data_IF_495624031598
#
_entry.id   IF_495624031598
#
_cell.length_a   1.000
_cell.length_b   1.000
_cell.length_c   1.000
_cell.angle_alpha   90.00
_cell.angle_beta   90.00
_cell.angle_gamma   90.00
#
_symmetry.space_group_name_H-M   'P 1'
#
loop_
_entity.id
_entity.type
_entity.pdbx_description
1 polymer ?
#
# COMPACT_ATOMS: atom_id res chain seq x y z
N UNK A 1 -14.83 24.89 2.85
CA UNK A 1 -14.02 23.74 2.45
C UNK A 1 -12.76 23.68 3.37
N UNK A 2 -13.00 22.21 3.51
CA UNK A 2 -11.40 22.04 4.38
C UNK A 2 -10.22 21.79 3.59
N UNK A 3 -9.15 21.98 4.26
CA UNK A 3 -7.84 21.68 3.23
C UNK A 3 -7.82 20.39 2.87
N UNK A 4 -7.05 20.66 1.63
CA UNK A 4 -7.30 19.09 0.64
C UNK A 4 -5.99 18.78 1.36
N UNK A 5 -5.18 18.70 2.41
CA UNK A 5 -4.42 18.85 3.29
C UNK A 5 -4.86 17.73 4.44
N UNK A 6 -6.03 17.71 5.08
CA UNK A 6 -6.74 16.94 5.84
C UNK A 6 -6.52 15.68 6.13
N UNK A 7 -6.18 14.85 7.04
CA UNK A 7 -6.54 13.59 7.58
C UNK A 7 -8.18 13.46 7.61
N UNK A 8 -8.53 12.18 6.71
CA UNK A 8 -10.01 12.18 7.34
C UNK A 8 -10.44 10.84 7.57
N UNK A 9 -8.96 10.16 7.93
CA UNK A 9 -9.08 8.89 8.44
C UNK A 9 -7.98 8.65 9.26
N UNK A 10 -7.96 7.64 10.56
CA UNK A 10 -7.12 7.45 11.35
C UNK A 10 -7.76 5.90 12.05
N UNK A 11 -6.59 5.09 11.55
CA UNK A 11 -7.17 3.92 12.34
C UNK A 11 -5.38 3.37 12.84
N UNK A 12 -5.82 2.43 13.74
CA UNK A 12 -4.23 1.36 14.21
C UNK A 12 -5.30 -0.26 13.71
N UNK A 13 -3.84 -0.83 13.44
CA UNK A 13 -3.67 -2.39 13.24
C UNK A 13 -2.63 -2.85 13.66
N UNK A 14 -3.16 -4.28 13.86
CA UNK A 14 -1.99 -5.08 14.45
C UNK A 14 -1.26 -5.55 12.75
N UNK A 15 -0.04 -6.25 13.02
CA UNK A 15 0.37 -6.72 12.09
C UNK A 15 1.83 -7.79 12.43
N UNK A 16 2.45 -8.68 11.52
CA UNK A 16 4.00 -9.68 12.17
C UNK A 16 4.88 -9.02 11.32
N UNK A 17 6.25 -8.51 12.12
CA UNK A 17 7.15 -8.80 11.21
C UNK A 17 7.90 -9.41 11.31
N UNK A 18 8.82 -10.61 10.95
CA UNK A 18 9.97 -11.81 11.44
C UNK A 18 9.14 -12.52 12.85
N UNK A 19 7.84 -12.46 12.75
CA UNK A 19 7.35 -13.08 14.13
C UNK A 19 7.04 -12.56 14.98
N UNK A 20 7.65 -11.14 14.99
CA UNK A 20 7.31 -10.22 16.06
C UNK A 20 5.35 -9.33 16.03
N UNK A 21 5.05 -9.52 16.90
CA UNK A 21 3.53 -8.29 16.89
C UNK A 21 4.31 -6.80 16.36
N UNK A 22 3.35 -6.27 15.41
CA UNK A 22 4.02 -4.70 15.80
C UNK A 22 2.57 -4.01 15.31
N UNK A 23 2.56 -2.50 15.91
CA UNK A 23 1.51 -2.06 15.56
C UNK A 23 1.39 -0.91 14.90
N UNK A 24 0.47 -0.72 13.64
CA UNK A 24 1.07 -0.02 12.49
C UNK A 24 -0.76 1.17 12.47
N UNK A 25 0.14 2.23 12.95
CA UNK A 25 -0.93 3.66 12.68
C UNK A 25 -1.03 3.94 11.08
N UNK A 26 -2.46 3.81 10.73
CA UNK A 26 -2.91 4.38 9.33
C UNK A 26 -3.29 5.81 9.27
N UNK A 27 -2.90 6.45 8.80
CA UNK A 27 -3.63 7.87 8.34
C UNK A 27 -3.95 8.05 7.00
N UNK A 28 -5.37 8.28 6.35
CA UNK A 28 -5.29 8.96 4.96
C UNK A 28 -5.95 10.17 4.70
N UNK A 29 -6.04 10.42 3.65
CA UNK A 29 -6.53 11.91 3.30
C UNK A 29 -7.56 11.57 2.89
N UNK A 30 -8.17 13.14 2.19
CA UNK A 30 -9.54 12.71 0.98
C UNK A 30 -9.17 12.14 -0.14
N UNK A 31 -7.75 12.21 -0.61
CA UNK A 31 -7.15 11.98 -1.63
C UNK A 31 -6.96 10.46 -1.81
N UNK A 32 -7.53 9.78 -0.84
CA UNK A 32 -6.80 8.52 -0.93
C UNK A 32 -5.28 8.27 -1.03
N UNK A 33 -4.30 9.36 -0.54
CA UNK A 33 -2.99 9.12 -0.15
C UNK A 33 -2.86 8.52 1.31
N UNK A 34 -2.15 7.92 2.04
CA UNK A 34 -2.75 6.99 2.86
C UNK A 34 -0.96 6.91 3.13
N UNK A 35 -0.75 6.31 4.79
CA UNK A 35 0.45 6.79 5.61
C UNK A 35 0.55 5.59 6.96
N UNK A 36 1.46 5.07 6.52
CA UNK A 36 1.74 3.92 7.81
C UNK A 36 2.91 4.36 8.30
N UNK A 37 2.62 4.58 9.94
CA UNK A 37 3.50 4.52 11.12
C UNK A 37 3.72 3.70 11.30
N UNK A 38 4.77 3.23 11.15
CA UNK A 38 5.09 1.89 12.73
C UNK A 38 6.34 1.57 13.62
N UNK A 39 6.87 0.94 14.36
CA UNK A 39 8.15 0.91 14.99
C UNK A 39 8.75 -0.42 14.76
N UNK A 40 9.74 -0.67 14.13
CA UNK A 40 10.41 -1.95 14.66
C UNK A 40 11.78 -1.89 14.57
N UNK A 41 12.46 -3.13 15.32
CA UNK A 41 13.72 -2.75 16.06
C UNK A 41 14.50 -2.04 16.35
N UNK A 42 13.86 -1.28 17.33
CA UNK A 42 13.81 0.34 17.95
C UNK A 42 13.80 1.35 17.22
N UNK A 43 13.65 1.32 15.78
CA UNK A 43 13.76 2.39 14.90
C UNK A 43 12.16 2.53 14.50
N UNK A 44 11.56 4.02 13.88
CA UNK A 44 10.23 4.31 13.19
C UNK A 44 10.49 4.35 11.85
N UNK A 45 9.60 3.95 11.44
CA UNK A 45 9.31 3.97 9.71
C UNK A 45 8.08 4.70 9.56
N UNK A 46 7.86 5.26 8.49
CA UNK A 46 6.86 5.93 7.61
C UNK A 46 6.83 5.10 6.36
N UNK A 47 5.68 5.21 5.48
CA UNK A 47 5.55 4.29 4.52
C UNK A 47 4.35 5.65 4.13
N UNK A 48 4.95 6.03 3.05
CA UNK A 48 4.27 7.08 1.77
C UNK A 48 3.39 6.68 1.05
N UNK A 49 2.12 6.13 0.95
CA UNK A 49 1.55 5.29 -0.04
C UNK A 49 0.24 6.76 -1.41
N UNK A 50 0.82 7.00 -2.05
CA UNK A 50 0.18 8.16 -3.12
C UNK A 50 -0.29 7.78 -4.36
N UNK A 51 0.12 6.72 -4.49
CA UNK A 51 -0.15 5.76 -5.77
C UNK A 51 -1.73 5.61 -6.03
N UNK A 52 -2.70 5.60 -4.98
CA UNK A 52 -4.03 6.09 -4.71
C UNK A 52 -4.89 7.43 -5.10
N UNK A 53 -3.64 8.34 -5.05
CA UNK A 53 -4.20 9.66 -5.50
C UNK A 53 -4.62 9.23 -7.15
N UNK A 54 -5.54 10.50 -7.25
CA UNK A 54 -5.52 11.67 -8.99
C UNK A 54 -6.27 10.44 -9.40
N UNK A 55 -7.28 9.85 -9.28
CA UNK A 55 -8.13 9.12 -10.31
C UNK A 55 -7.47 7.55 -10.34
N UNK A 56 -6.39 7.12 -9.62
CA UNK A 56 -5.89 5.61 -9.68
C UNK A 56 -6.55 4.78 -8.95
N UNK A 57 -7.76 5.46 -7.83
CA UNK A 57 -8.32 4.75 -6.82
C UNK A 57 -9.21 3.69 -7.60
N UNK A 58 -9.83 3.93 -9.16
CA UNK A 58 -10.78 3.25 -9.33
C UNK A 58 -10.06 1.70 -10.15
N UNK A 59 -9.17 1.77 -10.22
CA UNK A 59 -7.95 0.75 -11.22
C UNK A 59 -7.70 -0.08 -10.04
N UNK A 60 -6.90 0.28 -8.97
CA UNK A 60 -6.66 -0.11 -7.46
C UNK A 60 -8.02 -0.79 -6.85
N UNK A 61 -9.20 -0.28 -7.11
CA UNK A 61 -10.10 -1.14 -6.63
C UNK A 61 -10.89 -2.40 -7.30
N UNK A 62 -10.01 -2.05 -8.56
CA UNK A 62 -10.56 -2.59 -9.63
C UNK A 62 -9.98 -4.05 -9.43
N UNK A 63 -8.48 -3.81 -9.02
CA UNK A 63 -6.82 -5.13 -8.91
C UNK A 63 -7.60 -5.87 -7.19
N UNK A 64 -8.37 -5.03 -5.99
CA UNK A 64 -8.30 -5.54 -5.13
C UNK A 64 -9.76 -6.54 -4.76
N UNK A 65 -10.96 -6.15 -5.54
CA UNK A 65 -11.92 -7.16 -6.52
C UNK A 65 -11.62 -8.00 -7.43
N UNK A 66 -10.52 -8.45 -8.34
CA UNK A 66 -10.25 -8.55 -8.83
C UNK A 66 -9.51 -10.37 -8.70
N UNK A 67 -9.05 -9.96 -7.07
CA UNK A 67 -7.46 -10.65 -6.51
C UNK A 67 -8.96 -11.60 -5.56
N UNK A 68 -9.37 -11.04 -5.22
CA UNK A 68 -10.68 -12.25 -4.23
C UNK A 68 -12.00 -11.52 -4.01
N UNK A 69 -12.82 -12.01 -3.79
CA UNK A 69 -14.36 -12.25 -3.41
C UNK A 69 -14.19 -11.05 -2.07
N UNK A 70 -15.16 -9.67 -2.20
CA UNK A 70 -15.51 -8.95 -1.11
C UNK A 70 -16.89 -8.90 -0.08
N UNK A 71 -16.72 -8.45 0.76
CA UNK A 71 -18.52 -8.21 1.29
C UNK A 71 -18.68 -6.93 0.59
N UNK A 72 -19.88 -6.95 0.10
CA UNK A 72 -20.46 -5.88 -0.94
C UNK A 72 -20.84 -4.41 -0.08
N UNK A 73 -21.32 -4.99 1.30
CA UNK A 73 -21.83 -3.65 2.54
C UNK A 73 -20.20 -2.87 2.51
N UNK A 74 -19.17 -3.47 2.82
CA UNK A 74 -17.85 -3.49 3.52
C UNK A 74 -17.24 -2.37 2.50
N UNK A 75 -16.91 -3.14 1.31
CA UNK A 75 -16.20 -3.01 -0.15
C UNK A 75 -16.45 -2.04 -1.23
N UNK A 76 -18.59 -2.21 -0.91
CA UNK A 76 -19.28 -2.04 -2.45
C UNK A 76 -18.94 -2.92 -3.47
N UNK A 77 -19.47 -2.66 -4.75
CA UNK A 77 -20.05 -3.52 -5.79
C UNK A 77 -19.04 -2.85 -7.04
N UNK A 78 -18.54 -3.40 -8.08
CA UNK A 78 -18.17 -3.82 -9.32
C UNK A 78 -19.23 -3.85 -10.22
N UNK A 79 -20.03 -3.35 -10.98
CA UNK A 79 -20.62 -3.38 -12.15
C UNK A 79 -20.38 -3.60 -13.46
N UNK A 80 -20.57 -4.00 -14.26
CA UNK A 80 -20.18 -4.41 -15.70
C UNK A 80 -21.65 -3.29 -16.55
N UNK A 81 -21.55 -1.94 -16.86
CA UNK A 81 -22.06 -1.03 -17.81
C UNK A 81 -22.24 -1.92 -19.08
N UNK A 82 -23.56 -1.33 -20.23
CA UNK A 82 -24.06 -1.48 -21.29
C UNK A 82 -22.81 -2.13 -22.30
N UNK A 83 -21.81 -1.17 -22.18
CA UNK A 83 -21.00 -1.41 -22.90
C UNK A 83 -19.41 -2.66 -22.34
N UNK A 84 -19.82 -3.44 -21.32
CA UNK A 84 -18.66 -3.99 -21.22
C UNK A 84 -17.41 -3.37 -20.18
N UNK A 85 -17.77 -2.38 -19.58
CA UNK A 85 -17.14 -1.39 -19.35
C UNK A 85 -17.17 -1.32 -17.59
N UNK A 86 -16.55 -2.10 -16.53
CA UNK A 86 -16.41 -1.86 -14.96
C UNK A 86 -16.61 -0.28 -14.50
N UNK A 87 -17.84 -0.61 -14.00
CA UNK A 87 -18.02 0.83 -13.17
C UNK A 87 -17.80 0.38 -11.78
N UNK A 88 -17.18 1.12 -10.60
CA UNK A 88 -16.81 1.54 -9.19
C UNK A 88 -18.21 1.91 -8.67
N UNK A 89 -19.02 1.64 -8.04
CA UNK A 89 -20.05 1.78 -7.42
C UNK A 89 -19.70 1.82 -5.93
N UNK A 90 -19.24 2.82 -5.55
CA UNK A 90 -18.56 2.77 -4.11
C UNK A 90 -18.71 4.20 -3.72
N UNK A 91 -18.86 4.14 -2.17
CA UNK A 91 -19.03 5.43 -1.32
C UNK A 91 -17.51 5.78 -1.23
N UNK A 92 -17.58 7.21 -0.27
CA UNK A 92 -16.43 7.60 0.03
C UNK A 92 -15.83 6.51 1.37
N UNK A 93 -16.51 6.08 1.65
CA UNK A 93 -16.10 5.20 3.05
C UNK A 93 -15.61 3.69 2.66
N UNK A 94 -16.63 2.83 1.87
CA UNK A 94 -16.04 1.90 1.05
C UNK A 94 -14.78 1.90 0.23
N UNK A 95 -14.76 3.17 -0.51
CA UNK A 95 -12.96 3.61 -1.06
C UNK A 95 -11.96 3.33 -0.04
N UNK A 96 -12.22 3.67 1.49
CA UNK A 96 -11.64 3.97 2.12
C UNK A 96 -11.05 2.57 2.73
N UNK A 97 -11.79 1.71 2.63
CA UNK A 97 -11.72 0.16 3.58
C UNK A 97 -11.14 -0.37 2.63
N UNK A 98 -11.23 -0.55 0.80
CA UNK A 98 -10.49 -0.94 -0.08
C UNK A 98 -9.06 -0.67 0.53
N UNK A 99 -8.69 0.69 0.48
CA UNK A 99 -7.23 1.59 0.51
C UNK A 99 -6.93 1.27 2.30
N UNK A 100 -7.36 0.86 3.53
CA UNK A 100 -7.12 0.35 4.66
C UNK A 100 -6.64 -1.40 4.12
N UNK A 101 -7.44 -2.04 3.37
CA UNK A 101 -7.41 -3.64 3.12
C UNK A 101 -5.57 -3.20 2.43
N UNK A 102 -5.52 -2.61 1.26
CA UNK A 102 -4.21 -2.74 0.47
C UNK A 102 -3.33 -2.74 1.59
N UNK A 103 -3.56 -1.31 2.28
CA UNK A 103 -2.27 -1.27 3.85
C UNK A 103 -2.10 -2.59 4.56
N UNK A 104 -3.01 -3.10 4.82
CA UNK A 104 -2.75 -4.50 5.19
C UNK A 104 -1.91 -5.64 4.25
N UNK A 105 -2.31 -5.45 3.07
CA UNK A 105 -1.35 -6.16 2.41
C UNK A 105 -0.26 -6.11 1.84
N UNK A 106 0.20 -4.52 2.40
CA UNK A 106 1.60 -4.20 1.77
C UNK A 106 2.27 -4.67 3.11
N UNK A 107 1.74 -4.50 4.32
CA UNK A 107 2.75 -4.85 5.38
C UNK A 107 2.52 -6.37 5.51
N UNK A 108 1.58 -7.11 5.19
CA UNK A 108 1.66 -8.78 4.85
C UNK A 108 3.08 -9.02 3.97
N UNK A 109 3.09 -8.00 2.99
CA UNK A 109 3.64 -8.18 1.82
C UNK A 109 5.42 -7.78 2.12
N UNK A 110 5.85 -6.96 2.81
CA UNK A 110 6.57 -6.97 3.47
C UNK A 110 7.21 -8.15 4.65
N UNK A 111 6.57 -8.61 5.32
CA UNK A 111 6.77 -9.85 6.19
C UNK A 111 7.37 -10.68 5.16
N UNK A 112 6.62 -10.87 4.40
CA UNK A 112 7.23 -12.27 3.12
C UNK A 112 8.48 -11.68 2.89
N UNK A 113 8.95 -10.30 2.00
CA UNK A 113 10.18 -9.70 1.78
C UNK A 113 10.98 -9.96 2.84
N UNK A 114 10.29 -9.64 3.80
CA UNK A 114 11.84 -9.55 5.15
C UNK A 114 12.20 -11.00 5.24
N UNK A 115 11.30 -11.53 5.68
CA UNK A 115 12.03 -13.27 5.67
C UNK A 115 12.34 -14.02 4.70
N UNK A 116 11.93 -13.75 3.71
CA UNK A 116 12.78 -14.10 2.39
C UNK A 116 14.42 -13.42 2.09
N UNK A 117 14.47 -12.27 2.11
CA UNK A 117 15.66 -11.56 2.00
C UNK A 117 16.49 -11.35 2.79
N UNK A 118 15.46 -11.15 4.14
CA UNK A 118 16.52 -10.33 5.30
C UNK A 118 17.23 -9.17 5.21
N UNK A 119 18.82 -9.39 5.11
CA UNK A 119 19.69 -8.19 4.83
C UNK A 119 19.48 -8.01 3.40
N UNK A 120 19.35 -8.22 2.17
CA UNK A 120 19.16 -8.61 0.89
C UNK A 120 18.17 -7.47 0.99
N UNK A 121 16.92 -7.10 1.83
CA UNK A 121 15.66 -6.52 1.06
C UNK A 121 15.52 -5.39 0.38
N UNK A 122 16.73 -4.04 0.68
CA UNK A 122 16.47 -3.67 -0.15
C UNK A 122 17.32 -3.66 -1.48
N UNK A 123 18.26 -4.59 -1.72
CA UNK A 123 18.48 -4.65 -2.83
C UNK A 123 17.47 -5.94 -4.10
N UNK A 124 16.42 -6.72 -3.54
CA UNK A 124 15.42 -7.20 -4.25
C UNK A 124 14.17 -6.01 -4.04
N UNK A 125 13.93 -5.06 -3.34
CA UNK A 125 13.15 -4.06 -3.13
C UNK A 125 13.84 -3.07 -4.94
N UNK A 126 14.73 -2.77 -5.16
CA UNK A 126 15.22 -1.99 -6.30
C UNK A 126 15.07 -2.84 -7.23
N UNK A 127 15.87 -3.88 -7.69
CA UNK A 127 16.06 -4.76 -8.41
C UNK A 127 14.27 -5.15 -8.99
N UNK A 128 13.31 -5.71 -8.38
CA UNK A 128 11.84 -5.66 -8.47
C UNK A 128 11.04 -4.43 -8.99
N UNK A 129 11.55 -3.63 -8.81
CA UNK A 129 10.96 -1.50 -8.95
C UNK A 129 11.49 -1.82 -10.78
N UNK A 130 12.69 -2.55 -11.15
CA UNK A 130 13.18 -1.90 -12.30
C UNK A 130 12.48 -2.94 -13.08
N UNK A 131 12.50 -4.44 -12.67
CA UNK A 131 12.66 -5.27 -13.62
C UNK A 131 10.92 -5.54 -13.78
N UNK A 132 9.74 -5.22 -13.20
CA UNK A 132 8.20 -5.10 -13.27
C UNK A 132 8.13 -3.68 -13.22
N UNK A 133 7.79 -3.40 -13.91
CA UNK A 133 7.21 -1.56 -14.37
C UNK A 133 5.91 -1.73 -15.29
N UNK A 134 5.24 -3.15 -15.56
CA UNK A 134 3.95 -2.98 -15.58
C UNK A 134 3.50 -4.27 -14.67
N UNK A 135 1.92 -3.43 -14.12
CA UNK A 135 1.16 -4.44 -13.16
C UNK A 135 0.20 -5.00 -13.28
N UNK A 136 0.11 -6.32 -13.73
CA UNK A 136 -1.20 -6.84 -14.58
C UNK A 136 -1.78 -7.33 -13.71
N UNK A 137 -1.62 -7.60 -11.99
CA UNK A 137 -2.25 -8.51 -11.31
C UNK A 137 -2.23 -7.82 -9.76
N UNK A 138 -2.89 -8.17 -8.87
CA UNK A 138 -2.96 -7.43 -7.67
C UNK A 138 -1.28 -7.52 -6.73
N UNK A 139 -1.47 -8.72 -7.22
CA UNK A 139 -0.33 -9.41 -5.92
C UNK A 139 1.22 -8.62 -6.38
N UNK A 140 1.12 -8.65 -7.90
CA UNK A 140 2.25 -8.00 -8.04
C UNK A 140 2.67 -6.00 -8.10
N UNK A 141 0.98 -5.95 -8.20
CA UNK A 141 0.87 -4.48 -7.77
C UNK A 141 1.37 -4.30 -6.26
N UNK A 142 0.84 -4.96 -5.29
CA UNK A 142 0.80 -4.47 -3.94
C UNK A 142 2.64 -4.76 -3.74
N UNK A 143 3.00 -5.87 -3.92
CA UNK A 143 4.51 -6.05 -4.17
C UNK A 143 5.38 -5.23 -4.43
N UNK A 144 4.95 -4.75 -5.24
CA UNK A 144 5.63 -3.08 -6.48
C UNK A 144 5.62 -1.89 -5.21
N UNK A 145 4.39 -1.60 -4.89
CA UNK A 145 4.05 -0.95 -3.41
C UNK A 145 5.24 -1.33 -2.78
N UNK A 146 5.03 -2.07 -1.82
CA UNK A 146 5.79 -2.70 -0.61
C UNK A 146 6.63 -2.20 -0.92
N UNK A 147 8.10 -2.61 -2.19
CA UNK A 147 9.18 -2.82 -2.70
C UNK A 147 9.56 -0.69 -2.64
N UNK A 148 8.19 -0.30 -3.24
CA UNK A 148 8.55 1.24 -3.55
C UNK A 148 8.72 1.80 -1.90
N UNK A 149 7.78 1.76 -0.83
CA UNK A 149 7.93 2.15 0.52
C UNK A 149 9.08 1.72 0.94
N UNK A 150 9.59 0.64 0.78
CA UNK A 150 11.23 0.09 1.56
C UNK A 150 12.19 0.98 1.06
N UNK A 151 12.02 1.26 -0.48
CA UNK A 151 13.43 2.05 -0.58
C UNK A 151 13.34 3.08 -0.01
N UNK A 152 12.10 3.74 -0.47
CA UNK A 152 11.78 5.16 0.36
C UNK A 152 11.99 5.93 1.85
N UNK A 153 11.63 4.60 2.48
CA UNK A 153 11.87 4.73 4.20
C UNK A 153 13.17 4.32 4.59
N UNK A 154 14.15 3.94 3.57
CA UNK A 154 15.63 3.56 4.01
C UNK A 154 15.27 1.98 4.91
N UNK A 155 14.51 1.17 4.97
CA UNK A 155 14.02 0.37 5.85
C UNK A 155 15.21 -0.96 5.88
N UNK A 156 15.71 -0.93 6.96
CA UNK A 156 17.00 -1.65 7.08
C UNK A 156 18.55 -1.01 6.68
N UNK A 157 18.64 -0.17 5.98
CA UNK A 157 19.18 0.56 5.88
C UNK A 157 20.86 0.77 6.92
N UNK A 158 21.79 0.11 7.04
CA UNK A 158 23.08 0.71 7.59
C UNK A 158 23.04 2.03 7.22
N UNK A 159 23.29 3.08 8.45
CA UNK A 159 23.33 4.36 8.79
C UNK A 159 23.99 5.28 7.74
N UNK A 160 25.13 4.60 6.34
CA UNK A 160 25.31 5.07 5.69
C UNK A 160 24.32 5.85 4.43
N UNK A 161 24.57 7.33 4.49
CA UNK A 161 23.17 8.10 3.28
C UNK A 161 23.53 7.37 1.78
N UNK A 162 23.05 6.39 1.14
CA UNK A 162 22.56 6.28 -0.10
C UNK A 162 22.28 7.57 -0.81
N UNK A 163 22.90 8.29 -1.46
CA UNK A 163 23.12 8.82 -2.24
C UNK A 163 21.75 8.87 -3.15
N UNK A 164 20.88 9.29 -3.17
CA UNK A 164 19.43 9.52 -4.07
C UNK A 164 19.48 9.68 -5.72
N UNK A 165 19.86 8.57 -6.39
CA UNK A 165 20.30 9.05 -7.47
C UNK A 165 18.91 9.36 -8.19
N UNK A 166 18.18 10.48 -8.50
CA UNK A 166 17.31 10.67 -9.03
C UNK A 166 17.35 10.68 -10.55
N UNK A 167 15.86 9.39 -10.90
CA UNK A 167 15.57 9.09 -12.30
C UNK A 167 14.39 10.29 -12.63
#
# INVERSE_FOLDING_TARGET
>A
MPPIHSITRRETFETTLLGSSISVSFSMKMTYEAILDFSWGGRSYTFNIWHWKSGNIDKFIKLVHQYAERDQDTYGLITMAAQGVQVVNMDTTQKGNAVLQGCKDIMICLDKIITTYQSSIMDYAMWYREAHTEQEDYSSYITRRTCHCVVHSELLSPLVPRLLVKF
#
